data_IF_738473268023
#
_entry.id   IF_738473268023
#
_cell.length_a   1.000
_cell.length_b   1.000
_cell.length_c   1.000
_cell.angle_alpha   90.00
_cell.angle_beta   90.00
_cell.angle_gamma   90.00
#
_symmetry.space_group_name_H-M   'P 1'
#
loop_
_entity.id
_entity.type
_entity.pdbx_description
1 polymer ?
#
# COMPACT_ATOMS: atom_id res chain seq x y z
N UNK A 1 11.27 6.35 10.96
CA UNK A 1 10.56 5.19 10.61
C UNK A 1 10.11 5.15 9.20
N UNK A 2 11.22 4.86 8.38
CA UNK A 2 11.65 4.46 6.97
C UNK A 2 10.67 3.41 6.62
N UNK A 3 10.52 3.54 4.76
CA UNK A 3 9.83 2.47 4.66
C UNK A 3 9.91 1.14 4.99
N UNK A 4 10.86 0.42 5.63
CA UNK A 4 11.23 -0.49 6.29
C UNK A 4 10.93 -0.69 7.71
N UNK A 5 10.51 0.07 8.39
CA UNK A 5 10.52 0.16 9.69
C UNK A 5 8.82 0.45 9.38
N UNK A 6 8.50 0.80 8.56
CA UNK A 6 6.89 1.00 8.25
C UNK A 6 5.87 -0.10 8.17
N UNK A 7 6.78 -0.92 7.42
CA UNK A 7 6.41 -2.63 6.94
C UNK A 7 6.94 -3.29 8.33
N UNK A 8 7.85 -3.38 8.55
CA UNK A 8 8.12 -4.08 10.02
C UNK A 8 7.47 -4.03 11.51
N UNK A 9 7.05 -2.74 11.32
CA UNK A 9 5.60 -2.72 12.32
C UNK A 9 4.52 -3.36 12.15
N UNK A 10 4.08 -3.01 10.40
CA UNK A 10 3.19 -3.99 10.51
C UNK A 10 3.69 -5.58 10.37
N UNK A 11 4.84 -5.83 10.40
CA UNK A 11 5.66 -7.33 10.10
C UNK A 11 4.76 -8.26 12.07
N UNK A 12 5.27 -6.99 12.65
CA UNK A 12 4.89 -7.57 14.22
C UNK A 12 3.30 -7.87 14.26
N UNK A 13 2.79 -7.49 13.21
CA UNK A 13 1.01 -7.47 13.12
C UNK A 13 0.87 -9.05 12.41
N UNK A 14 1.96 -9.58 11.54
CA UNK A 14 2.17 -10.52 10.51
C UNK A 14 1.93 -11.66 11.47
N UNK A 15 2.41 -11.46 12.58
CA UNK A 15 2.80 -12.58 13.70
C UNK A 15 4.17 -13.10 13.43
N UNK A 16 5.30 -13.78 14.69
CA UNK A 16 6.54 -13.69 14.58
C UNK A 16 7.17 -14.95 13.53
N UNK A 17 6.46 -15.41 12.81
CA UNK A 17 7.46 -16.37 11.79
C UNK A 17 6.90 -16.75 10.66
N UNK A 18 7.08 -15.30 9.70
CA UNK A 18 6.34 -14.98 8.72
C UNK A 18 7.91 -14.60 7.58
N UNK A 19 8.65 -15.76 7.28
CA UNK A 19 9.97 -15.99 6.30
C UNK A 19 10.15 -15.21 5.08
N UNK A 20 8.74 -15.60 4.37
CA UNK A 20 9.21 -15.95 2.59
C UNK A 20 7.87 -15.21 1.96
N UNK A 21 8.10 -14.63 0.98
CA UNK A 21 7.26 -14.12 0.30
C UNK A 21 5.83 -14.64 0.13
N UNK A 22 6.30 -16.13 -0.58
CA UNK A 22 5.11 -17.30 -0.60
C UNK A 22 4.58 -17.48 0.76
N UNK A 23 4.61 -16.97 1.99
CA UNK A 23 4.14 -17.59 3.07
C UNK A 23 3.00 -16.05 3.41
N UNK A 24 3.70 -15.10 3.24
CA UNK A 24 3.25 -13.70 3.13
C UNK A 24 1.56 -13.68 2.29
N UNK A 25 1.91 -14.16 0.92
CA UNK A 25 1.39 -14.15 -0.28
C UNK A 25 -0.44 -15.22 0.63
N UNK A 26 -0.09 -16.12 1.30
CA UNK A 26 -0.96 -17.57 1.92
C UNK A 26 -1.45 -16.75 3.10
N UNK A 27 -1.30 -15.94 3.83
CA UNK A 27 -1.91 -15.25 5.22
C UNK A 27 -2.73 -13.68 4.23
N UNK A 28 -2.14 -13.09 3.24
CA UNK A 28 -2.66 -12.21 2.63
C UNK A 28 -3.95 -12.33 1.76
N UNK A 29 -4.19 -13.88 1.39
CA UNK A 29 -5.26 -14.46 0.86
C UNK A 29 -6.41 -14.96 1.58
N UNK A 30 -5.88 -14.53 3.10
CA UNK A 30 -6.93 -14.84 3.82
C UNK A 30 -7.62 -13.71 4.59
N UNK A 31 -7.10 -12.64 4.38
CA UNK A 31 -6.91 -11.17 5.33
C UNK A 31 -6.59 -10.42 4.31
N UNK A 32 -8.24 -9.41 4.16
CA UNK A 32 -8.23 -8.33 3.39
C UNK A 32 -7.19 -7.25 3.71
N UNK A 33 -7.05 -7.16 5.32
CA UNK A 33 -6.22 -6.16 5.66
C UNK A 33 -4.77 -6.33 5.62
N UNK A 34 -4.37 -7.76 5.46
CA UNK A 34 -2.64 -8.25 5.00
C UNK A 34 -2.50 -8.12 3.64
N UNK A 35 -3.77 -7.91 2.54
CA UNK A 35 -3.71 -8.22 1.31
C UNK A 35 -3.21 -6.68 0.96
N UNK A 36 -4.02 -5.38 1.67
CA UNK A 36 -3.67 -4.13 0.90
C UNK A 36 -2.06 -3.85 2.08
N UNK A 37 -2.16 -4.41 2.94
CA UNK A 37 -0.19 -3.98 3.56
C UNK A 37 0.85 -5.04 2.62
N UNK A 38 0.23 -5.95 2.12
CA UNK A 38 1.37 -6.96 0.89
C UNK A 38 1.63 -6.22 -0.39
N UNK A 39 0.23 -5.26 -0.57
CA UNK A 39 0.35 -4.43 -2.11
C UNK A 39 1.52 -3.32 -1.41
N UNK A 40 1.20 -3.19 -0.65
CA UNK A 40 2.41 -1.34 -0.17
C UNK A 40 3.90 -2.39 0.07
N UNK A 41 4.13 -3.08 0.69
CA UNK A 41 5.64 -4.21 0.66
C UNK A 41 6.01 -4.36 -0.71
N UNK A 42 5.58 -4.61 -1.75
CA UNK A 42 5.75 -5.60 -2.59
C UNK A 42 6.24 -4.68 -3.89
N UNK A 43 6.02 -3.52 -3.52
CA UNK A 43 6.24 -1.39 -4.10
C UNK A 43 7.32 -1.63 -3.49
N UNK A 44 8.06 -1.61 -2.48
CA UNK A 44 9.32 -0.86 -1.33
C UNK A 44 10.39 -0.95 -2.55
N UNK A 45 10.97 -2.24 -3.63
CA UNK A 45 11.86 -1.86 -3.61
C UNK A 45 11.78 -3.19 -5.62
N UNK A 46 12.62 -2.86 -5.89
CA UNK A 46 12.31 -3.67 -7.39
C UNK A 46 12.59 -4.96 -7.60
N UNK A 47 13.54 -5.48 -6.62
CA UNK A 47 13.86 -6.70 -6.31
C UNK A 47 12.52 -7.44 -5.95
N UNK A 48 11.65 -7.01 -4.62
CA UNK A 48 10.72 -7.70 -4.15
C UNK A 48 9.46 -7.66 -4.84
N UNK A 49 9.48 -6.79 -6.02
CA UNK A 49 8.04 -6.70 -6.79
C UNK A 49 8.51 -7.50 -7.90
N UNK A 50 9.69 -7.82 -8.90
CA UNK A 50 10.33 -8.73 -9.25
C UNK A 50 9.76 -10.00 -9.29
N UNK A 51 10.01 -10.44 -7.97
CA UNK A 51 9.79 -11.90 -7.18
C UNK A 51 8.22 -12.04 -7.47
N UNK A 52 7.74 -11.33 -6.62
CA UNK A 52 6.15 -11.01 -6.74
C UNK A 52 5.88 -11.34 -7.91
N UNK A 53 6.26 -10.88 -9.46
CA UNK A 53 5.98 -11.69 -10.68
C UNK A 53 6.71 -12.50 -11.50
N UNK A 54 7.60 -13.17 -11.03
CA UNK A 54 8.25 -14.60 -10.63
C UNK A 54 7.08 -15.27 -10.20
N UNK A 55 6.47 -14.70 -9.03
CA UNK A 55 5.33 -15.77 -8.37
C UNK A 55 4.36 -16.16 -8.98
N UNK A 56 4.00 -14.85 -9.66
CA UNK A 56 2.56 -14.53 -10.29
C UNK A 56 2.71 -15.90 -11.65
N UNK A 57 3.67 -16.72 -12.02
CA UNK A 57 3.98 -17.59 -13.14
C UNK A 57 3.09 -18.64 -12.55
N UNK A 58 3.14 -18.91 -11.78
CA UNK A 58 2.80 -20.18 -11.09
C UNK A 58 1.53 -20.03 -9.96
N UNK A 59 0.87 -18.30 -9.20
CA UNK A 59 0.02 -18.51 -7.80
C UNK A 59 -0.44 -17.41 -8.40
N UNK A 60 -1.99 -18.05 -8.77
CA UNK A 60 -2.94 -16.91 -9.15
C UNK A 60 -3.24 -16.13 -8.28
N UNK A 61 -3.27 -16.11 -7.26
CA UNK A 61 -3.60 -14.85 -6.47
C UNK A 61 -2.21 -13.85 -5.95
N UNK A 62 -1.29 -14.00 -5.99
CA UNK A 62 0.26 -13.69 -5.79
C UNK A 62 0.25 -12.59 -8.13
N UNK A 63 -0.70 -13.13 -9.48
CA UNK A 63 -1.02 -12.64 -10.46
C UNK A 63 -2.05 -11.48 -10.28
N UNK A 64 -3.24 -12.06 -9.67
CA UNK A 64 -4.17 -10.92 -9.60
C UNK A 64 -3.42 -9.46 -8.51
N UNK A 65 -2.14 -9.77 -7.49
CA UNK A 65 -1.46 -8.45 -6.85
C UNK A 65 -0.40 -7.91 -7.89
N UNK A 66 -0.18 -8.52 -8.78
CA UNK A 66 0.87 -8.21 -9.68
C UNK A 66 -0.18 -7.34 -10.27
N UNK A 67 -1.32 -7.68 -10.97
CA UNK A 67 -1.96 -7.04 -11.97
C UNK A 67 -2.74 -5.59 -11.01
N UNK A 68 -3.31 -5.80 -10.20
CA UNK A 68 -4.26 -4.50 -9.20
C UNK A 68 -3.27 -3.83 -8.93
N UNK A 69 -1.86 -4.42 -8.59
CA UNK A 69 -0.47 -3.14 -8.66
C UNK A 69 -0.12 -2.32 -9.35
N UNK A 70 -0.41 -2.43 -10.60
CA UNK A 70 0.03 -1.82 -12.13
C UNK A 70 -1.38 -0.98 -12.27
N UNK A 71 -2.31 -1.93 -11.66
CA UNK A 71 -3.41 -0.83 -12.56
C UNK A 71 -3.95 0.19 -11.47
N UNK A 72 -3.31 0.05 -10.18
CA UNK A 72 -4.37 0.83 -8.79
C UNK A 72 -2.96 2.21 -9.35
N UNK A 73 -1.63 1.79 -9.05
CA UNK A 73 -0.95 2.98 -9.66
C UNK A 73 -1.21 3.70 -11.22
N UNK A 74 -1.64 3.32 -11.85
CA UNK A 74 -2.13 3.50 -13.38
C UNK A 74 -3.48 4.67 -13.25
N UNK A 75 -4.18 3.83 -12.27
CA UNK A 75 -5.31 5.18 -12.46
C UNK A 75 -5.09 6.05 -11.15
N UNK A 76 -4.39 5.76 -10.11
CA UNK A 76 -3.49 7.17 -9.34
C UNK A 76 -3.12 7.95 -9.98
N UNK A 77 -2.20 7.88 -11.20
CA UNK A 77 -1.41 8.58 -11.96
C UNK A 77 -2.19 9.67 -13.16
N UNK A 78 -2.96 8.74 -12.91
CA UNK A 78 -4.35 9.45 -13.94
C UNK A 78 -5.42 10.26 -13.21
N UNK A 79 -5.10 10.87 -11.84
CA UNK A 79 -5.42 11.64 -10.92
C UNK A 79 -6.62 10.74 -10.32
N UNK A 80 -7.14 9.65 -10.21
CA UNK A 80 -8.53 9.20 -9.54
C UNK A 80 -8.10 9.52 -7.89
N UNK A 81 -8.99 9.38 -7.07
CA UNK A 81 -9.38 9.37 -5.95
C UNK A 81 -8.77 10.92 -4.98
N UNK A 82 -7.49 10.74 -5.47
CA UNK A 82 -6.50 12.25 -4.84
C UNK A 82 -5.29 12.85 -5.67
N UNK A 83 -6.09 13.35 -6.06
CA UNK A 83 -5.32 14.89 -7.52
C UNK A 83 -4.98 15.76 -6.21
N UNK A 84 -3.40 15.54 -6.21
CA UNK A 84 -2.29 16.32 -5.27
C UNK A 84 -1.34 16.11 -6.01
N UNK A 85 -0.16 16.80 -5.93
CA UNK A 85 1.12 16.38 -6.44
C UNK A 85 2.07 15.71 -6.11
N UNK A 86 2.27 15.68 -4.14
CA UNK A 86 2.89 14.32 -3.57
C UNK A 86 2.38 13.21 -4.16
N UNK A 87 1.03 12.86 -4.26
CA UNK A 87 0.90 11.43 -4.68
C UNK A 87 1.28 11.30 -5.59
N UNK A 88 1.21 12.08 -6.94
CA UNK A 88 1.48 11.86 -8.14
C UNK A 88 2.72 11.75 -8.58
N UNK A 89 3.75 12.79 -7.60
CA UNK A 89 5.40 12.35 -7.33
C UNK A 89 5.36 10.43 -6.58
N UNK A 90 4.91 10.06 -5.46
CA UNK A 90 4.69 8.93 -5.11
C UNK A 90 4.64 7.82 -6.29
N UNK A 91 3.66 7.72 -6.79
CA UNK A 91 3.25 6.84 -7.98
C UNK A 91 4.02 6.83 -8.95
N UNK A 92 4.53 8.31 -9.38
CA UNK A 92 5.65 8.08 -10.48
C UNK A 92 6.68 7.75 -10.30
N UNK A 93 7.08 7.73 -8.77
CA UNK A 93 8.61 6.45 -8.25
C UNK A 93 8.11 5.05 -8.10
N UNK A 94 6.86 4.86 -7.75
CA UNK A 94 6.46 3.60 -7.40
C UNK A 94 6.33 3.32 -8.77
N UNK A 95 5.93 3.19 -9.77
CA UNK A 95 5.97 3.16 -11.21
C UNK A 95 7.16 3.34 -12.03
N UNK A 96 8.48 4.00 -11.67
CA UNK A 96 9.87 3.38 -12.16
C UNK A 96 10.19 1.89 -11.46
N UNK A 97 9.40 1.92 -10.95
CA UNK A 97 9.58 0.47 -10.11
C UNK A 97 9.37 -0.47 -10.57
N UNK A 98 7.91 -0.27 -10.96
CA UNK A 98 6.90 -1.32 -11.17
C UNK A 98 6.67 -1.95 -12.55
N UNK A 99 7.00 -0.61 -13.88
CA UNK A 99 5.77 -0.44 -15.32
C UNK A 99 6.94 -1.74 -15.96
N UNK A 100 8.20 -1.51 -15.25
CA UNK A 100 9.15 -1.85 -16.76
C UNK A 100 8.68 -3.09 -17.15
N UNK A 101 8.28 -4.18 -16.53
CA UNK A 101 7.28 -5.71 -17.00
C UNK A 101 6.16 -5.42 -18.04
N UNK A 102 6.78 -6.04 -19.19
CA UNK A 102 5.45 -5.60 -20.20
C UNK A 102 4.34 -6.87 -19.81
N UNK A 103 3.87 -7.36 -18.70
CA UNK A 103 3.55 -8.23 -18.73
C UNK A 103 1.54 -7.97 -18.63
N UNK A 104 0.62 -7.97 -19.55
CA UNK A 104 -0.13 -7.92 -19.73
C UNK A 104 -1.36 -7.64 -18.66
N UNK A 105 -1.95 -6.47 -18.43
CA UNK A 105 -3.20 -6.12 -17.58
C UNK A 105 -4.31 -7.33 -17.65
N UNK A 106 -4.12 -9.10 -17.53
CA UNK A 106 -5.39 -9.54 -17.46
C UNK A 106 -5.81 -9.76 -16.34
N UNK A 107 -6.91 -9.00 -16.33
CA UNK A 107 -7.39 -9.14 -14.93
C UNK A 107 -8.92 -7.63 -14.36
N UNK A 108 -9.59 -8.30 -13.92
CA UNK A 108 -10.59 -7.29 -13.29
C UNK A 108 -10.19 -6.49 -11.96
N UNK A 109 -9.87 -5.42 -11.95
CA UNK A 109 -9.97 -5.08 -10.41
C UNK A 109 -11.24 -4.35 -9.75
N UNK A 110 -11.51 -4.76 -8.61
CA UNK A 110 -12.85 -4.04 -8.28
C UNK A 110 -13.33 -2.62 -7.81
N UNK A 111 -13.77 -1.97 -7.59
CA UNK A 111 -13.48 -0.35 -6.86
C UNK A 111 -13.49 -0.60 -5.27
N UNK A 112 -13.60 -2.02 -5.06
CA UNK A 112 -13.19 -1.48 -2.99
C UNK A 112 -11.90 -1.71 -3.00
N UNK A 113 -11.18 -2.91 -4.09
CA UNK A 113 -10.10 -3.15 -4.02
C UNK A 113 -9.09 -1.89 -4.16
N UNK A 114 -9.24 -1.75 -5.56
CA UNK A 114 -8.50 -0.31 -5.82
C UNK A 114 -8.81 0.98 -4.31
N UNK A 115 -10.02 1.43 -4.25
CA UNK A 115 -9.82 2.09 -2.49
C UNK A 115 -9.33 1.83 -1.50
N UNK A 116 -9.03 0.24 -1.33
CA UNK A 116 -8.28 -0.01 -0.18
C UNK A 116 -6.60 -0.10 -0.31
N UNK A 117 -5.90 -0.49 -1.54
CA UNK A 117 -4.47 0.24 -2.53
C UNK A 117 -4.66 1.61 -1.91
N UNK A 118 -5.42 2.58 -2.34
CA UNK A 118 -5.09 3.41 -2.56
C UNK A 118 -4.98 4.22 -1.35
N UNK A 119 -5.83 4.06 0.08
CA UNK A 119 -5.77 4.36 1.69
C UNK A 119 -4.47 3.89 2.15
N UNK A 120 -4.19 2.86 1.61
CA UNK A 120 -2.74 2.55 2.22
C UNK A 120 -1.53 3.22 1.78
N UNK A 121 -1.84 3.84 0.08
CA UNK A 121 -0.45 4.62 -0.15
C UNK A 121 -1.00 5.81 0.51
N UNK A 122 -1.63 6.38 0.68
CA UNK A 122 -2.05 7.67 1.38
C UNK A 122 -1.61 7.44 2.68
N UNK A 123 -1.93 6.56 3.39
CA UNK A 123 -1.60 6.86 4.14
C UNK A 123 0.39 6.62 4.93
N UNK A 124 0.74 5.63 4.09
CA UNK A 124 2.09 5.75 3.86
C UNK A 124 2.69 7.20 3.30
N UNK A 125 2.31 8.03 2.88
CA UNK A 125 2.23 9.53 2.39
C UNK A 125 2.14 10.15 3.41
N UNK A 126 1.15 10.00 3.89
CA UNK A 126 0.99 11.05 5.33
C UNK A 126 1.81 10.51 6.50
N UNK A 127 2.31 9.79 6.36
CA UNK A 127 3.21 8.80 7.75
C UNK A 127 4.76 9.92 7.52
N UNK A 128 4.90 9.63 5.75
CA UNK A 128 6.01 10.08 5.36
C UNK A 128 6.64 12.14 5.10
N UNK A 129 4.71 12.13 5.23
CA UNK A 129 5.00 14.13 5.26
C UNK A 129 5.28 14.21 6.79
N UNK A 130 4.78 13.45 7.78
CA UNK A 130 4.90 13.49 9.19
C UNK A 130 6.49 13.65 9.42
N UNK A 131 7.27 13.02 8.67
CA UNK A 131 8.74 12.96 9.19
C UNK A 131 9.53 14.25 8.58
N UNK A 132 8.83 15.02 7.19
CA UNK A 132 9.34 15.64 6.89
C UNK A 132 9.00 17.35 7.14
N UNK A 133 7.57 17.05 8.63
CA UNK A 133 7.59 18.39 9.35
C UNK A 133 8.82 18.62 10.30
N UNK A 134 8.71 19.95 10.63
CA UNK A 134 9.02 20.27 11.77
C UNK A 134 8.93 19.89 13.00
N UNK A 135 9.92 19.70 14.27
CA UNK A 135 9.53 18.75 15.60
C UNK A 135 7.97 19.88 16.07
N UNK A 136 8.10 21.04 16.03
CA UNK A 136 6.90 21.59 16.36
C UNK A 136 5.43 21.23 15.90
N UNK A 137 5.01 21.25 14.69
CA UNK A 137 3.84 20.75 14.13
C UNK A 137 4.04 19.38 13.71
N UNK A 138 4.98 18.49 13.91
CA UNK A 138 4.53 17.06 14.23
C UNK A 138 3.83 16.70 15.60
N UNK A 139 4.44 17.54 16.54
CA UNK A 139 3.49 17.70 17.96
C UNK A 139 2.51 17.88 17.65
N UNK A 140 1.64 18.85 16.85
CA UNK A 140 0.80 19.77 16.94
C UNK A 140 -0.11 18.73 16.25
N UNK A 141 0.24 17.91 15.25
CA UNK A 141 -0.65 17.07 14.33
C UNK A 141 -1.02 15.96 15.34
N UNK A 142 0.17 14.96 16.03
CA UNK A 142 0.07 14.00 17.07
C UNK A 142 -0.67 14.44 18.15
N UNK A 143 -1.46 15.47 18.96
CA UNK A 143 -2.20 15.95 19.86
C UNK A 143 -3.33 15.90 19.18
N UNK A 144 -3.35 16.54 17.73
CA UNK A 144 -4.06 16.76 16.91
C UNK A 144 -5.72 15.66 16.90
N UNK A 145 -4.35 14.30 16.47
CA UNK A 145 -5.12 13.39 16.27
C UNK A 145 -5.23 12.19 17.45
N UNK A 146 -4.56 12.66 18.79
CA UNK A 146 -5.20 12.18 20.03
C UNK A 146 -6.65 12.89 20.06
N UNK A 147 -6.68 14.37 20.04
CA UNK A 147 -7.91 14.70 20.32
C UNK A 147 -9.25 14.50 19.28
N UNK A 148 -8.83 13.18 18.32
CA UNK A 148 -10.21 13.03 17.50
C UNK A 148 -10.57 12.23 18.10
N UNK A 149 -12.13 12.02 18.49
CA UNK A 149 -12.68 11.06 19.00
C UNK A 149 -13.43 10.61 17.68
N UNK A 150 -12.29 9.05 17.53
CA UNK A 150 -12.27 8.35 16.25
C UNK A 150 -13.37 7.35 15.91
N UNK A 151 -14.31 7.21 17.40
CA UNK A 151 -15.24 6.12 17.50
C UNK A 151 -16.89 7.18 16.92
N UNK A 152 -17.19 8.90 17.24
CA UNK A 152 -17.35 9.52 16.33
C UNK A 152 -17.35 9.53 15.25
N UNK A 153 -16.58 9.20 14.35
CA UNK A 153 -16.14 9.19 12.68
C UNK A 153 -16.97 7.49 12.71
N UNK A 154 -17.36 6.63 13.21
CA UNK A 154 -17.76 5.28 12.65
C UNK A 154 -19.17 5.28 12.79
N UNK A 155 -19.87 6.14 13.81
CA UNK A 155 -21.56 6.07 13.73
C UNK A 155 -21.92 7.19 12.86
N UNK A 156 -22.07 6.30 11.85
CA UNK A 156 -23.24 7.27 11.16
C UNK A 156 -24.20 6.80 11.38
N UNK A 157 -25.42 7.90 12.21
CA UNK A 157 -26.63 7.16 12.25
C UNK A 157 -27.36 8.14 10.80
N UNK A 158 -27.94 7.17 9.80
CA UNK A 158 -28.96 6.96 9.99
C UNK A 158 -29.56 5.90 9.06
#
# INVERSE_FOLDING_TARGET
>A
MTFQEFVERYKNELGVNVSSLEELLEYAQKSHRFKNLLFLYMLKDKGTFNRMVELSHRNRFAKKMVTDSKQTLKRLNNGELYDNQDMKKLVSYLNKTVIRNLQPLDGHMEDWEFNGYSKILNSYLVEERKRKLDVNLRNNVHAKMKSVDWNNLFVSKN
#
